data_IF_025784973449
#
_entry.id   IF_025784973449
#
_cell.length_a   1.000
_cell.length_b   1.000
_cell.length_c   1.000
_cell.angle_alpha   90.00
_cell.angle_beta   90.00
_cell.angle_gamma   90.00
#
_symmetry.space_group_name_H-M   'P 1'
#
loop_
_entity.id
_entity.type
_entity.pdbx_description
1 polymer ?
#
# COMPACT_ATOMS: atom_id res chain seq x y z
N UNK A 1 -5.94 -8.97 -12.55
CA UNK A 1 -6.61 -8.36 -11.30
C UNK A 1 -7.88 -7.33 -11.54
N UNK A 2 -8.85 -7.89 -10.81
CA UNK A 2 -10.49 -6.99 -11.76
C UNK A 2 -11.02 -5.78 -10.58
N UNK A 3 -10.09 -5.87 -9.24
CA UNK A 3 -10.99 -4.65 -8.61
C UNK A 3 -9.40 -3.49 -8.03
N UNK A 4 -9.99 -2.18 -7.83
CA UNK A 4 -8.46 -1.87 -7.77
C UNK A 4 -8.37 -1.78 -6.13
N UNK A 5 -6.42 -2.22 -6.01
CA UNK A 5 -5.95 -2.96 -5.13
C UNK A 5 -5.28 -2.10 -4.37
N UNK A 6 -4.96 -1.72 -3.23
CA UNK A 6 -3.84 -1.54 -2.22
C UNK A 6 -3.03 -2.52 -1.33
N UNK A 7 -1.68 -2.27 -1.56
CA UNK A 7 -0.88 -3.26 -1.46
C UNK A 7 0.10 -2.54 -0.33
N UNK A 8 0.16 -2.69 0.89
CA UNK A 8 1.13 -2.29 1.99
C UNK A 8 2.12 -3.38 2.16
N UNK A 9 3.94 -2.74 1.83
CA UNK A 9 4.82 -3.55 1.61
C UNK A 9 5.18 -3.40 3.32
N UNK A 10 5.35 -4.35 4.30
CA UNK A 10 6.17 -4.04 5.60
C UNK A 10 6.66 -4.67 5.95
N UNK A 11 7.49 -4.55 7.32
CA UNK A 11 8.38 -5.44 7.86
C UNK A 11 8.05 -5.79 9.44
N UNK A 12 8.47 -7.07 9.85
CA UNK A 12 7.42 -6.65 11.40
C UNK A 12 8.49 -5.69 12.42
N UNK A 13 10.09 -5.34 11.83
CA UNK A 13 10.78 -4.66 13.10
C UNK A 13 10.07 -3.30 12.24
N UNK A 14 9.60 -3.03 11.35
CA UNK A 14 8.87 -1.57 10.99
C UNK A 14 7.86 -1.06 12.05
N UNK A 15 8.53 0.00 12.91
CA UNK A 15 7.65 0.62 13.56
C UNK A 15 6.28 1.53 12.60
N UNK A 16 6.82 2.47 11.99
CA UNK A 16 6.25 3.32 11.03
C UNK A 16 5.19 2.52 10.79
N UNK A 17 5.18 1.28 10.22
CA UNK A 17 4.24 0.76 9.37
C UNK A 17 2.79 0.38 10.41
N UNK A 18 2.94 -0.17 11.64
CA UNK A 18 1.98 0.07 12.55
C UNK A 18 1.25 1.38 12.45
N UNK A 19 1.59 2.66 12.37
CA UNK A 19 0.48 3.47 11.92
C UNK A 19 0.22 3.70 10.58
N UNK A 20 0.96 3.04 9.68
CA UNK A 20 0.09 2.91 8.64
C UNK A 20 -0.87 2.28 8.37
N UNK A 21 -0.94 0.80 9.08
CA UNK A 21 -2.06 0.14 9.18
C UNK A 21 -3.11 1.01 9.78
N UNK A 22 -3.51 1.76 10.25
CA UNK A 22 -3.99 2.64 11.16
C UNK A 22 -4.70 3.42 10.03
N UNK A 23 -4.02 4.09 9.39
CA UNK A 23 -4.45 4.51 7.89
C UNK A 23 -4.98 3.87 7.14
N UNK A 24 -4.73 2.65 6.88
CA UNK A 24 -5.19 2.25 5.72
C UNK A 24 -6.91 1.56 6.40
N UNK A 25 -6.49 1.15 7.37
CA UNK A 25 -8.07 0.81 7.84
C UNK A 25 -8.96 2.46 7.74
N UNK A 26 -8.21 3.27 7.80
CA UNK A 26 -9.33 4.67 7.59
C UNK A 26 -9.72 4.60 6.29
N UNK A 27 -8.70 4.51 5.40
CA UNK A 27 -8.92 4.02 3.38
C UNK A 27 -9.60 3.35 3.28
N UNK A 28 -10.28 2.20 4.50
CA UNK A 28 -10.87 1.09 3.64
C UNK A 28 -12.59 1.55 4.39
N UNK A 29 -12.42 2.36 5.17
CA UNK A 29 -13.87 2.62 5.58
C UNK A 29 -14.46 3.83 4.87
N UNK A 30 -13.73 4.50 4.34
CA UNK A 30 -13.28 5.68 3.51
C UNK A 30 -13.95 4.83 1.56
N UNK A 31 -13.45 4.00 1.70
CA UNK A 31 -13.59 3.27 0.07
C UNK A 31 -14.25 1.21 0.34
N UNK A 32 -15.30 1.14 0.86
CA UNK A 32 -15.24 -0.24 1.34
C UNK A 32 -14.78 -0.97 -0.48
N UNK A 33 -15.28 -0.71 -1.42
CA UNK A 33 -15.01 -1.20 -2.84
C UNK A 33 -13.03 -1.49 -2.59
N UNK A 34 -12.36 -1.21 -2.12
CA UNK A 34 -11.26 -1.41 -2.10
C UNK A 34 -10.71 -2.45 -1.33
N UNK A 35 -10.19 -3.94 -2.61
CA UNK A 35 -9.23 -4.59 -1.89
C UNK A 35 -7.83 -4.06 -1.07
N UNK A 36 -7.80 -4.59 0.16
CA UNK A 36 -6.16 -4.05 0.84
C UNK A 36 -5.82 -5.31 1.09
N UNK A 37 -4.37 -5.27 0.59
CA UNK A 37 -3.41 -6.79 1.44
C UNK A 37 -1.93 -6.10 1.96
N UNK A 38 -1.51 -6.79 2.29
CA UNK A 38 -0.29 -6.38 3.18
C UNK A 38 0.49 -7.43 3.40
N UNK A 39 1.76 -7.25 2.71
CA UNK A 39 3.03 -8.25 2.27
C UNK A 39 3.71 -7.75 2.75
N UNK A 40 4.78 -9.04 3.83
CA UNK A 40 6.11 -8.94 4.46
C UNK A 40 6.92 -8.81 3.47
N UNK A 41 7.85 -7.66 3.57
CA UNK A 41 8.57 -7.73 2.34
C UNK A 41 9.85 -9.02 2.80
N UNK A 42 9.89 -9.79 3.84
CA UNK A 42 10.80 -10.70 3.76
C UNK A 42 10.54 -12.41 3.86
N UNK A 43 9.14 -12.04 3.35
CA UNK A 43 8.40 -13.40 2.43
C UNK A 43 8.41 -13.20 1.25
N UNK A 44 7.96 -11.92 0.43
CA UNK A 44 8.07 -11.61 -0.95
C UNK A 44 9.05 -10.95 -1.69
N UNK A 45 10.53 -11.43 -1.51
CA UNK A 45 11.56 -10.86 -2.32
C UNK A 45 11.51 -10.76 -4.03
N UNK A 46 11.09 -11.97 -4.64
CA UNK A 46 10.38 -11.51 -5.77
C UNK A 46 9.88 -9.91 -6.06
N UNK A 47 8.45 -9.63 -5.38
CA UNK A 47 7.44 -8.64 -5.47
C UNK A 47 8.55 -7.73 -4.99
N UNK A 48 9.21 -7.36 -3.95
CA UNK A 48 10.57 -6.12 -3.99
C UNK A 48 10.97 -6.29 -4.57
N UNK A 49 11.75 -6.57 -5.54
CA UNK A 49 12.95 -6.68 -6.65
C UNK A 49 11.66 -5.91 -7.88
N UNK A 50 10.69 -6.75 -8.09
CA UNK A 50 9.85 -6.17 -9.40
C UNK A 50 9.61 -4.97 -9.13
N UNK A 51 9.15 -4.49 -7.83
CA UNK A 51 8.34 -3.04 -7.91
C UNK A 51 9.32 -2.09 -6.90
N UNK A 52 10.75 -2.65 -7.30
CA UNK A 52 12.01 -1.94 -6.04
C UNK A 52 11.79 -1.10 -4.89
N UNK A 53 11.11 -2.24 -4.83
CA UNK A 53 10.66 -1.98 -2.57
C UNK A 53 12.21 -1.16 -2.15
N UNK A 54 12.51 -0.17 -1.40
CA UNK A 54 13.62 0.34 -1.06
C UNK A 54 13.04 1.10 0.75
N UNK A 55 11.97 0.87 1.09
CA UNK A 55 11.56 1.21 2.03
C UNK A 55 10.70 0.68 2.48
N UNK A 56 10.95 0.86 3.73
CA UNK A 56 8.69 0.61 4.09
C UNK A 56 8.47 1.36 5.50
N UNK A 57 6.97 1.60 5.69
CA UNK A 57 6.09 1.11 4.69
C UNK A 57 6.17 1.80 3.33
N UNK A 58 5.54 0.96 2.61
CA UNK A 58 5.73 1.54 1.04
C UNK A 58 4.36 1.13 0.87
N UNK A 59 3.05 1.58 -0.01
CA UNK A 59 1.71 1.54 -0.15
C UNK A 59 1.83 1.79 -1.52
N UNK A 60 0.93 0.77 -2.41
CA UNK A 60 0.90 1.00 -3.60
C UNK A 60 -0.27 0.79 -4.34
N UNK A 61 -1.09 1.13 -5.39
CA UNK A 61 -2.26 1.11 -6.06
C UNK A 61 -2.24 0.52 -7.21
N UNK A 62 -2.97 -0.11 -7.24
CA UNK A 62 -3.20 -0.58 -8.86
C UNK A 62 -4.80 -1.15 -9.08
N UNK A 63 -4.88 -0.81 -10.01
CA UNK A 63 -6.33 -0.40 -10.64
C UNK A 63 -5.85 -1.42 -12.48
N UNK A 64 -7.17 -2.14 -12.85
CA UNK A 64 -6.76 -2.58 -14.28
C UNK A 64 -6.67 -1.71 -15.48
N UNK A 65 -5.61 -1.97 -16.18
CA UNK A 65 -5.20 -1.23 -17.56
C UNK A 65 -4.30 -0.07 -17.31
N UNK A 66 -3.68 0.06 -15.78
CA UNK A 66 -2.94 0.92 -15.47
C UNK A 66 -1.68 0.91 -15.22
N UNK A 67 -0.60 1.68 -15.00
CA UNK A 67 0.34 1.53 -14.48
C UNK A 67 0.46 1.47 -12.75
N UNK A 68 1.06 0.89 -11.91
CA UNK A 68 1.14 1.20 -10.53
C UNK A 68 1.63 1.97 -9.99
N UNK A 69 0.88 2.89 -8.93
CA UNK A 69 0.93 4.13 -8.44
C UNK A 69 1.66 3.50 -7.02
N UNK A 70 2.45 4.32 -6.38
CA UNK A 70 3.55 4.02 -5.14
C UNK A 70 4.19 5.45 -4.47
N UNK A 71 3.67 4.65 -3.21
CA UNK A 71 3.87 6.06 -1.87
C UNK A 71 4.88 5.39 -0.81
N UNK A 72 6.18 6.41 -0.93
CA UNK A 72 7.38 5.52 -0.08
C UNK A 72 6.85 6.33 1.40
N UNK A 73 7.47 5.11 2.55
CA UNK A 73 7.64 6.03 3.95
C UNK A 73 5.59 6.21 4.13
N UNK A 74 5.60 6.56 5.28
CA UNK A 74 4.01 6.76 6.22
C UNK A 74 3.36 7.77 5.70
N UNK A 75 2.44 7.57 5.07
CA UNK A 75 1.30 8.30 4.06
C UNK A 75 0.08 8.12 5.08
N UNK A 76 -0.67 8.91 5.09
CA UNK A 76 -2.09 9.16 5.63
C UNK A 76 -3.34 8.95 5.12
N UNK A 77 -4.39 8.25 5.41
CA UNK A 77 -5.47 8.15 4.23
C UNK A 77 -5.61 9.38 3.34
N UNK A 78 -5.56 10.70 3.75
CA UNK A 78 -6.08 11.70 2.91
C UNK A 78 -4.91 11.64 1.90
N UNK A 79 -3.75 11.44 2.13
CA UNK A 79 -2.52 11.68 1.23
C UNK A 79 -2.68 10.78 0.01
N UNK A 80 -3.25 9.68 0.66
CA UNK A 80 -3.82 8.41 -0.14
C UNK A 80 -4.74 8.58 -1.28
N UNK A 81 -5.61 9.05 -0.43
CA UNK A 81 -7.06 9.89 -1.35
C UNK A 81 -6.86 10.44 -3.05
N UNK A 82 -5.88 11.28 -2.40
CA UNK A 82 -5.76 12.45 -3.29
C UNK A 82 -4.27 11.75 -4.48
N UNK A 83 -3.26 11.04 -4.43
CA UNK A 83 -2.66 10.37 -4.71
C UNK A 83 -3.03 9.02 -6.12
N UNK A 84 -3.81 8.66 -5.47
CA UNK A 84 -4.52 7.70 -5.88
C UNK A 84 -5.77 7.82 -6.70
N UNK A 85 -6.66 9.13 -6.39
CA UNK A 85 -7.57 9.35 -7.32
C UNK A 85 -8.73 9.01 -6.91
N UNK A 86 -8.64 8.60 -5.58
CA UNK A 86 -10.27 7.56 -4.58
C UNK A 86 -10.55 8.70 -4.36
#
# INVERSE_FOLDING_TARGET
>A
MDVPTITEFYATWCVPCKAQDIELKRLEAFRPGLLVRRLNIEQHPDLVQKYEIKTVPFVMYQEPGKAPLGMPGLTSAEQLITKFGL
#
